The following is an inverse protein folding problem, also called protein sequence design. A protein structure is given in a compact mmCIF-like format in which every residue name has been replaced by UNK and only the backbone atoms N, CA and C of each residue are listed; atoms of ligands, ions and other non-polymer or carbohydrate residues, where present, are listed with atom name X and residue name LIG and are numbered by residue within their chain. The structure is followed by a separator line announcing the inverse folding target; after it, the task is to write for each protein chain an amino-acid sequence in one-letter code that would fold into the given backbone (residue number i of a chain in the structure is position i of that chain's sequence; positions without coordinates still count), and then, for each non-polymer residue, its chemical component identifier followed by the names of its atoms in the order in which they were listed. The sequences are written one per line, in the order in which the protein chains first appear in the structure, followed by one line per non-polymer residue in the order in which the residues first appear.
data_IF_763435584607
#
_entry.id   IF_763435584607
#
_cell.length_a   1.000
_cell.length_b   1.000
_cell.length_c   1.000
_cell.angle_alpha   90.00
_cell.angle_beta   90.00
_cell.angle_gamma   90.00
#
_symmetry.space_group_name_H-M   'P 1'
#
loop_
_entity.id
_entity.type
_entity.pdbx_description
1 polymer ?
#
# COMPACT_ATOMS: atom_id res chain seq x y z
N UNK A 1 48.43 10.91 -21.03
CA UNK A 1 47.22 11.47 -20.87
C UNK A 1 45.99 11.42 -21.47
N UNK A 2 45.07 10.88 -21.77
CA UNK A 2 43.61 10.70 -22.94
C UNK A 2 42.96 9.52 -21.81
N UNK A 3 41.85 10.63 -21.26
CA UNK A 3 40.59 10.90 -20.77
C UNK A 3 39.66 10.20 -21.95
N UNK A 4 39.06 8.54 -21.42
CA UNK A 4 37.20 8.75 -22.23
C UNK A 4 36.51 8.39 -20.93
N UNK A 5 35.78 8.99 -20.52
CA UNK A 5 35.12 8.66 -19.27
C UNK A 5 33.69 8.55 -19.95
N UNK A 6 33.19 7.48 -20.31
CA UNK A 6 32.34 7.03 -21.05
C UNK A 6 31.11 7.41 -20.05
N UNK A 7 30.27 7.91 -20.66
CA UNK A 7 28.95 8.95 -20.22
C UNK A 7 27.91 7.43 -20.02
N UNK A 8 27.89 6.79 -18.89
CA UNK A 8 26.84 6.31 -17.98
C UNK A 8 25.50 6.90 -18.72
N UNK A 9 24.87 6.05 -19.32
CA UNK A 9 23.30 6.05 -19.32
C UNK A 9 22.60 6.72 -18.09
N UNK A 10 22.17 7.33 -18.38
CA UNK A 10 21.01 8.43 -17.18
C UNK A 10 19.56 7.57 -17.27
N UNK A 11 19.95 6.34 -16.12
CA UNK A 11 18.77 5.82 -15.87
C UNK A 11 17.45 6.47 -15.27
N UNK A 12 16.64 6.61 -15.85
CA UNK A 12 15.58 7.22 -15.77
C UNK A 12 15.09 6.38 -14.35
N UNK A 13 14.95 7.26 -13.09
CA UNK A 13 14.29 6.72 -11.95
C UNK A 13 13.03 5.75 -12.57
N UNK A 14 13.05 4.23 -11.82
CA UNK A 14 11.64 3.81 -12.48
C UNK A 14 10.98 4.17 -11.46
N UNK A 15 9.64 4.23 -11.93
CA UNK A 15 8.47 5.11 -11.47
C UNK A 15 8.18 3.89 -10.11
N UNK A 16 8.13 4.23 -8.84
CA UNK A 16 7.86 3.43 -7.92
C UNK A 16 6.17 3.01 -7.51
N UNK A 17 6.22 1.86 -7.84
CA UNK A 17 4.67 1.67 -7.56
C UNK A 17 4.61 1.43 -5.88
N UNK A 18 3.48 1.46 -5.04
CA UNK A 18 2.57 1.32 -4.04
C UNK A 18 2.12 0.31 -3.88
N UNK A 19 2.18 -0.50 -3.01
CA UNK A 19 1.48 -1.96 -2.29
C UNK A 19 0.72 -1.43 -1.13
N UNK A 20 -0.52 -1.39 -1.04
CA UNK A 20 -1.15 -1.55 -0.05
C UNK A 20 -1.36 -3.21 0.48
N UNK A 21 -1.54 -3.53 1.62
CA UNK A 21 -2.08 -5.10 2.42
C UNK A 21 -3.12 -4.66 3.38
N UNK A 22 -4.07 -5.67 3.78
CA UNK A 22 -4.33 -6.18 5.22
C UNK A 22 -4.63 -7.14 5.35
N UNK A 23 -3.98 -7.38 6.53
CA UNK A 23 -4.11 -8.94 7.09
C UNK A 23 -4.33 -9.21 8.49
N UNK A 24 -5.36 -10.18 8.66
CA UNK A 24 -5.70 -10.44 9.93
C UNK A 24 -4.68 -11.52 10.86
N UNK A 25 -4.25 -11.45 11.51
CA UNK A 25 -3.42 -12.85 12.33
C UNK A 25 -3.96 -13.00 13.60
N UNK A 26 -4.52 -14.67 13.63
CA UNK A 26 -5.34 -14.99 14.75
C UNK A 26 -4.11 -15.07 16.13
N UNK A 27 -4.47 -15.53 17.02
CA UNK A 27 -3.20 -15.82 18.34
C UNK A 27 -2.53 -17.04 18.00
N UNK A 28 -3.08 -17.99 16.90
CA UNK A 28 -2.39 -19.43 16.87
C UNK A 28 -1.93 -19.08 15.55
N UNK A 29 -1.28 -18.21 15.45
CA UNK A 29 -0.66 -17.95 13.93
C UNK A 29 -1.05 -17.92 12.99
N UNK A 30 -2.21 -18.54 12.31
CA UNK A 30 -3.10 -18.40 11.44
C UNK A 30 -3.16 -17.18 10.83
N UNK A 31 -3.33 -16.46 9.61
CA UNK A 31 -3.59 -15.58 8.74
C UNK A 31 -4.67 -15.38 7.48
N UNK A 32 -5.36 -14.33 7.42
CA UNK A 32 -6.74 -14.32 6.55
C UNK A 32 -5.67 -13.20 5.96
N UNK A 33 -5.47 -13.41 4.64
CA UNK A 33 -5.74 -11.92 3.23
C UNK A 33 -6.84 -11.28 3.45
N UNK A 34 -6.86 -9.89 3.63
CA UNK A 34 -8.18 -8.98 3.91
C UNK A 34 -8.12 -7.91 2.44
N UNK A 35 -7.32 -7.95 1.82
CA UNK A 35 -6.88 -7.80 0.20
C UNK A 35 -5.33 -7.00 0.56
N UNK A 36 -4.78 -7.04 -1.03
CA UNK A 36 -4.02 -6.01 -1.89
C UNK A 36 -4.33 -5.65 -2.75
N UNK A 37 -4.02 -4.13 -2.98
CA UNK A 37 -4.01 -3.26 -3.35
C UNK A 37 -2.56 -2.52 -4.30
N UNK A 38 -1.95 -1.84 -5.80
CA UNK A 38 -1.72 -1.96 -6.05
C UNK A 38 -2.04 -0.28 -7.07
N UNK A 39 -0.98 0.70 -6.61
CA UNK A 39 -1.02 2.13 -7.25
C UNK A 39 0.47 2.55 -7.33
N UNK A 40 0.30 3.33 -8.81
CA UNK A 40 1.42 4.51 -8.80
C UNK A 40 1.35 5.88 -8.10
N UNK A 41 0.45 6.10 -7.39
CA UNK A 41 -0.12 6.85 -6.33
C UNK A 41 0.09 7.26 -5.06
N UNK A 42 0.82 7.44 -3.92
CA UNK A 42 1.10 6.95 -2.40
C UNK A 42 -0.36 7.31 -2.16
N UNK A 43 -0.83 8.55 -2.28
CA UNK A 43 -2.11 8.55 -2.11
C UNK A 43 -3.58 7.93 -2.53
N UNK A 44 -3.51 7.50 -3.57
CA UNK A 44 -4.40 5.82 -3.85
C UNK A 44 -4.04 4.96 -3.28
N UNK A 45 -2.69 4.06 -2.69
CA UNK A 45 -3.11 3.53 -1.37
C UNK A 45 -3.07 3.82 -0.42
N UNK A 46 -2.71 4.82 0.05
CA UNK A 46 -3.47 4.82 1.54
C UNK A 46 -4.93 5.61 1.69
N UNK A 47 -5.12 5.85 0.29
CA UNK A 47 -6.89 5.84 0.31
C UNK A 47 -7.38 4.87 0.58
N UNK A 48 -7.12 3.64 -0.23
CA UNK A 48 -6.83 2.12 -0.44
C UNK A 48 -6.97 1.77 1.15
N UNK A 49 -6.20 2.12 2.00
CA UNK A 49 -5.31 1.77 3.38
C UNK A 49 -7.16 2.23 4.69
N UNK A 50 -7.43 3.23 4.12
CA UNK A 50 -8.49 4.28 5.01
C UNK A 50 -9.42 3.60 4.74
N UNK A 51 -9.92 3.43 3.31
CA UNK A 51 -11.24 2.52 2.88
C UNK A 51 -11.19 1.21 3.99
N UNK A 52 -10.24 0.17 4.11
CA UNK A 52 -10.40 -0.52 4.47
C UNK A 52 -9.96 -0.52 6.18
N UNK A 53 -9.20 0.30 6.47
CA UNK A 53 -9.51 0.72 8.04
C UNK A 53 -11.06 1.22 8.07
N UNK A 54 -12.23 1.84 7.56
CA UNK A 54 -13.08 1.63 7.90
C UNK A 54 -14.09 0.38 8.10
N UNK A 55 -13.54 -0.53 7.52
CA UNK A 55 -14.39 -1.74 7.66
C UNK A 55 -13.78 -2.59 8.27
N UNK A 56 -12.37 -2.19 8.79
CA UNK A 56 -12.06 -3.11 10.10
C UNK A 56 -12.47 -2.40 11.22
N UNK A 57 -12.67 -1.14 11.24
CA UNK A 57 -13.05 -0.16 12.44
C UNK A 57 -14.38 -0.65 12.79
N UNK A 58 -15.42 -0.62 11.74
CA UNK A 58 -16.72 -1.52 11.66
C UNK A 58 -16.72 -2.92 12.34
N UNK A 59 -16.07 -3.67 11.55
CA UNK A 59 -15.95 -5.17 12.65
C UNK A 59 -15.71 -5.20 13.94
N UNK A 60 -14.69 -4.53 14.23
CA UNK A 60 -13.99 -4.32 15.61
C UNK A 60 -14.93 -3.63 16.53
N UNK A 61 -15.56 -2.92 16.19
CA UNK A 61 -16.28 -2.40 16.90
C UNK A 61 -15.93 -1.67 18.38
N UNK A 62 -16.74 -1.06 18.94
CA UNK A 62 -16.12 -0.39 20.28
C UNK A 62 -16.10 -1.49 21.46
N UNK A 63 -15.22 -1.23 22.23
CA UNK A 63 -14.32 0.04 22.15
C UNK A 63 -12.95 -0.08 21.40
N UNK A 64 -12.84 -1.43 20.49
CA UNK A 64 -11.44 -1.54 20.38
C UNK A 64 -11.36 -1.27 18.61
N UNK A 65 -11.90 -0.43 18.48
CA UNK A 65 -12.42 0.56 17.04
C UNK A 65 -11.30 1.91 17.44
N UNK A 66 -11.35 2.13 18.50
CA UNK A 66 -10.75 3.79 18.86
C UNK A 66 -9.23 3.89 18.04
N UNK A 67 -8.69 3.73 18.69
CA UNK A 67 -7.57 4.01 17.93
C UNK A 67 -7.38 3.94 16.23
N UNK A 68 -8.31 2.90 15.68
CA UNK A 68 -8.70 3.02 14.02
C UNK A 68 -9.37 4.07 13.49
N UNK A 69 -10.36 4.54 14.61
CA UNK A 69 -11.49 5.84 14.58
C UNK A 69 -10.18 7.18 14.12
N UNK A 70 -9.56 7.10 15.58
CA UNK A 70 -8.94 8.06 15.86
C UNK A 70 -7.45 8.46 14.49
N UNK A 71 -7.13 7.59 13.69
CA UNK A 71 -6.37 7.61 12.19
C UNK A 71 -7.51 7.89 11.65
N UNK A 72 -8.46 7.20 11.84
CA UNK A 72 -9.50 7.81 10.46
C UNK A 72 -10.26 9.01 10.29
N UNK A 73 -10.12 9.58 11.06
CA UNK A 73 -10.56 11.60 11.73
C UNK A 73 -9.10 12.61 11.18
N UNK A 74 -7.91 11.47 11.63
CA UNK A 74 -7.03 12.60 11.54
C UNK A 74 -6.13 12.71 9.89
N UNK A 75 -6.98 14.17 9.76
CA UNK A 75 -6.34 14.40 8.64
C UNK A 75 -5.05 14.71 7.80
N UNK A 76 -4.29 15.15 9.66
CA UNK A 76 -3.01 15.40 9.31
C UNK A 76 -1.56 14.48 9.61
N UNK A 77 -1.86 13.25 10.01
CA UNK A 77 -1.65 12.13 10.33
C UNK A 77 -2.04 11.16 8.67
N UNK A 78 -2.73 11.59 8.26
CA UNK A 78 -3.28 11.05 6.75
C UNK A 78 -2.23 11.86 5.81
N UNK A 79 -1.98 13.22 6.08
CA UNK A 79 -0.83 13.80 4.85
C UNK A 79 0.13 13.24 5.57
N UNK A 80 0.83 13.15 6.22
CA UNK A 80 2.30 12.96 6.71
C UNK A 80 2.13 11.54 6.51
N UNK A 81 1.49 10.57 6.21
CA UNK A 81 1.38 9.24 6.00
C UNK A 81 1.81 8.99 4.97
N UNK A 82 1.27 9.72 3.54
CA UNK A 82 0.88 10.01 2.21
C UNK A 82 2.86 10.69 2.11
N UNK A 83 2.93 11.31 2.61
CA UNK A 83 4.36 12.44 2.40
C UNK A 83 5.45 11.22 2.74
N UNK A 84 5.41 10.84 3.32
CA UNK A 84 6.37 9.06 4.35
C UNK A 84 6.30 8.30 3.13
N UNK A 85 5.22 7.98 3.01
CA UNK A 85 4.67 6.90 1.48
C UNK A 85 5.79 7.48 0.45
N UNK A 86 5.85 8.27 -0.36
CA UNK A 86 5.96 9.20 -0.95
C UNK A 86 7.98 9.38 -0.75
N UNK A 87 8.20 9.74 0.46
CA UNK A 87 10.03 9.24 0.46
C UNK A 87 10.46 8.14 0.58
N UNK A 88 9.73 7.01 0.85
CA UNK A 88 9.59 5.93 0.72
C UNK A 88 9.62 5.16 1.80
N UNK A 89 9.01 5.82 3.00
CA UNK A 89 9.10 5.35 3.96
C UNK A 89 7.43 4.54 4.20
N UNK A 90 7.25 3.28 4.61
CA UNK A 90 6.24 2.36 4.74
C UNK A 90 5.24 3.17 5.61
N UNK A 91 3.96 3.42 5.97
CA UNK A 91 2.81 3.11 6.43
C UNK A 91 2.19 1.97 7.37
N UNK A 92 1.99 1.96 8.42
CA UNK A 92 1.50 0.91 9.33
C UNK A 92 0.61 0.91 10.25
N UNK A 93 -0.97 0.85 10.06
CA UNK A 93 -1.71 0.69 10.93
C UNK A 93 -1.75 -0.60 11.48
N UNK A 94 -2.02 -0.91 12.94
CA UNK A 94 -2.45 -2.42 13.49
C UNK A 94 -3.92 -1.68 14.46
N UNK A 95 -4.72 -2.59 14.53
CA UNK A 95 -5.21 -2.85 16.23
C UNK A 95 -5.98 -4.39 16.00
N UNK A 96 -6.12 -4.73 17.92
CA UNK A 96 -6.33 -6.12 18.05
C UNK A 96 -7.73 -5.61 18.59
N UNK A 97 -8.81 -6.50 17.96
CA UNK A 97 -10.08 -7.47 18.64
C UNK A 97 -9.78 -7.53 20.48
N UNK A 98 -11.55 -8.16 20.81
CA UNK A 98 -11.58 -8.69 22.11
C UNK A 98 -10.15 -10.17 21.89
N UNK A 99 -10.21 -10.73 20.94
CA UNK A 99 -10.05 -12.14 20.78
C UNK A 99 -8.43 -12.34 20.74
N UNK A 100 -7.50 -11.01 20.47
CA UNK A 100 -6.70 -10.80 20.67
C UNK A 100 -5.97 -11.26 18.82
N UNK A 101 -6.89 -11.09 17.96
CA UNK A 101 -6.64 -10.88 16.64
C UNK A 101 -6.25 -10.10 16.42
N UNK A 102 -4.94 -9.62 15.60
CA UNK A 102 -3.83 -8.51 15.17
C UNK A 102 -4.19 -8.15 13.69
N UNK A 103 -5.17 -6.99 13.51
CA UNK A 103 -5.26 -6.36 12.05
C UNK A 103 -4.39 -5.71 11.92
N UNK A 104 -3.19 -5.89 11.04
CA UNK A 104 -2.60 -5.05 10.20
C UNK A 104 -2.38 -4.39 8.78
N UNK A 105 -2.61 -3.03 8.53
CA UNK A 105 -3.21 -2.28 7.11
C UNK A 105 -1.50 -1.76 7.02
N UNK A 106 -1.13 -1.68 5.31
CA UNK A 106 -0.01 -1.17 5.21
C UNK A 106 0.02 -1.01 3.94
N UNK A 107 0.36 0.53 3.77
CA UNK A 107 1.09 0.69 2.48
C UNK A 107 2.76 0.87 2.13
N UNK A 108 3.25 0.37 1.13
CA UNK A 108 4.53 0.65 1.45
C UNK A 108 4.95 0.54 -0.06
N UNK A 109 6.14 1.57 -0.28
CA UNK A 109 6.91 1.46 -2.05
C UNK A 109 7.11 -0.07 -2.30
N UNK A 110 6.80 -0.25 -3.48
CA UNK A 110 7.21 -1.08 -4.23
C UNK A 110 7.95 -1.16 -5.94
N UNK A 111 9.24 -1.16 -5.66
CA UNK A 111 9.88 -1.05 -6.59
C UNK A 111 9.32 -2.34 -7.86
N UNK A 112 8.83 -3.14 -7.90
CA UNK A 112 8.34 -4.37 -8.33
C UNK A 112 7.10 -3.84 -9.29
N UNK A 113 6.61 -2.85 -8.62
CA UNK A 113 5.05 -3.11 -9.57
C UNK A 113 4.81 -2.73 -11.06
N UNK A 114 5.40 -2.25 -11.30
CA UNK A 114 5.93 -2.08 -12.90
C UNK A 114 5.80 -3.82 -13.21
N UNK A 115 6.32 -4.88 -12.97
CA UNK A 115 6.28 -6.09 -13.77
C UNK A 115 5.35 -6.79 -13.90
N UNK A 116 4.28 -6.81 -13.29
CA UNK A 116 2.88 -7.33 -13.30
C UNK A 116 1.75 -6.26 -13.98
N UNK A 117 2.32 -5.29 -14.77
CA UNK A 117 1.72 -4.27 -15.34
C UNK A 117 1.84 -4.48 -16.85
N UNK A 118 2.42 -5.64 -17.34
CA UNK A 118 2.64 -5.64 -19.03
C UNK A 118 1.58 -5.16 -19.69
N UNK A 119 1.84 -4.02 -21.05
CA UNK A 119 0.19 -3.18 -21.30
C UNK A 119 -0.77 -4.83 -22.29
N UNK A 120 -1.51 -5.02 -21.82
CA UNK A 120 -2.37 -5.37 -23.13
C UNK A 120 -2.53 -5.01 -24.41
N UNK A 121 -1.68 -6.03 -25.20
CA UNK A 121 -1.47 -5.88 -26.72
C UNK A 121 -3.17 -5.42 -26.70
N UNK A 122 -3.49 -4.59 -27.75
CA UNK A 122 -4.75 -4.62 -28.35
C UNK A 122 -4.85 -6.05 -29.57
N UNK A 123 -6.06 -6.41 -29.26
CA UNK A 123 -6.44 -7.73 -30.29
C UNK A 123 -7.29 -6.74 -31.64
N UNK A 124 -6.15 -6.68 -32.73
CA UNK A 124 -6.69 -6.48 -33.56
C UNK A 124 -7.13 -7.40 -34.35
N UNK A 125 -8.81 -7.34 -34.43
CA UNK A 125 -9.68 -8.63 -34.90
C UNK A 125 -9.48 -7.84 -35.97
N UNK A 126 -8.53 -8.73 -36.72
CA UNK A 126 -8.81 -8.73 -38.53
C UNK A 126 -9.92 -9.57 -38.60
N UNK A 127 -10.96 -9.07 -39.86
CA UNK A 127 -11.79 -9.36 -40.37
C UNK A 127 -11.33 -9.62 -41.72
N UNK A 128 -12.13 -11.14 -42.55
CA UNK A 128 -12.18 -11.64 -44.00
C UNK A 128 -12.08 -13.20 -44.04
#
# INVERSE_FOLDING_TARGET
MSGTGAAQPLTTPRPVGYRAEATARHPDGSSIDLGVWTSYSPGRALGWVRTRAEHVAQQLGAPYDGAVRAWLDDAVEFRWAMDGLAAGIPFVLRAVDAEGCTYALVARPDAQARAAASPKTPCVQGAA
#
